data_IF_144574018685
#
_entry.id   IF_144574018685
#
_cell.length_a   1.000
_cell.length_b   1.000
_cell.length_c   1.000
_cell.angle_alpha   90.00
_cell.angle_beta   90.00
_cell.angle_gamma   90.00
#
_symmetry.space_group_name_H-M   'P 1'
#
loop_
_entity.id
_entity.type
_entity.pdbx_description
1 polymer ?
#
# COMPACT_ATOMS: atom_id res chain seq x y z
N UNK A 1 2.95 -13.59 -14.57
CA UNK A 1 3.08 -13.91 -15.51
C UNK A 1 2.69 -12.38 -16.53
N UNK A 2 3.96 -11.92 -16.67
CA UNK A 2 4.77 -10.88 -17.66
C UNK A 2 4.20 -11.46 -18.98
N UNK A 3 3.36 -11.13 -19.98
CA UNK A 3 2.57 -11.27 -21.04
C UNK A 3 4.03 -11.25 -22.21
N UNK A 4 3.81 -11.99 -23.07
CA UNK A 4 4.50 -11.88 -24.14
C UNK A 4 5.31 -10.97 -24.85
N UNK A 5 6.09 -10.27 -24.77
CA UNK A 5 6.85 -9.52 -25.55
C UNK A 5 7.34 -9.67 -26.99
N UNK A 6 6.42 -9.57 -28.18
CA UNK A 6 6.88 -9.73 -29.32
C UNK A 6 7.94 -8.78 -30.34
N UNK A 7 9.43 -8.90 -30.98
CA UNK A 7 9.93 -8.28 -31.20
C UNK A 7 10.19 -8.43 -32.77
N UNK A 8 9.09 -9.08 -33.51
CA UNK A 8 9.13 -9.05 -35.31
C UNK A 8 8.40 -7.86 -35.91
N UNK A 9 8.10 -6.68 -34.78
CA UNK A 9 7.76 -5.51 -35.46
C UNK A 9 8.42 -4.40 -34.86
N UNK A 10 9.29 -4.67 -34.55
CA UNK A 10 10.94 -4.06 -34.42
C UNK A 10 12.04 -4.06 -35.25
N UNK A 11 12.43 -3.16 -35.98
CA UNK A 11 13.64 -2.79 -36.28
C UNK A 11 14.83 -2.23 -36.12
N UNK A 12 16.02 -2.94 -35.56
CA UNK A 12 16.64 -2.25 -35.58
C UNK A 12 17.99 -1.70 -36.83
N UNK A 13 18.67 -0.62 -36.25
CA UNK A 13 19.82 0.18 -37.18
C UNK A 13 20.93 -0.81 -38.11
N UNK A 14 21.08 -2.17 -37.17
CA UNK A 14 21.93 -3.23 -37.75
C UNK A 14 21.35 -3.81 -38.71
N UNK A 15 20.31 -3.93 -38.99
CA UNK A 15 19.23 -4.72 -40.36
C UNK A 15 18.86 -4.04 -41.02
N UNK A 16 19.43 -2.74 -41.55
CA UNK A 16 19.45 -2.06 -42.39
C UNK A 16 20.51 -1.98 -43.29
N UNK A 17 19.80 -2.96 -44.68
CA UNK A 17 20.90 -2.91 -45.81
C UNK A 17 20.41 -1.44 -46.97
N UNK A 18 21.21 -1.09 -47.74
CA UNK A 18 20.77 -0.21 -48.44
C UNK A 18 20.16 -0.41 -49.76
N UNK A 19 20.59 -1.85 -50.17
CA UNK A 19 20.10 -2.40 -50.90
C UNK A 19 18.53 -3.06 -51.08
N UNK A 20 18.65 -3.79 -50.11
CA UNK A 20 17.58 -4.82 -49.88
C UNK A 20 16.59 -4.02 -48.41
N UNK A 21 16.94 -3.17 -47.74
CA UNK A 21 16.13 -2.68 -46.43
C UNK A 21 16.59 -3.20 -45.05
N UNK A 22 15.78 -3.54 -44.33
CA UNK A 22 15.63 -4.34 -43.17
C UNK A 22 15.69 -5.82 -43.74
N UNK A 23 16.67 -6.67 -43.77
CA UNK A 23 17.14 -7.78 -44.28
C UNK A 23 18.05 -8.74 -44.03
N UNK A 24 19.52 -8.00 -43.03
CA UNK A 24 19.83 -8.51 -42.20
C UNK A 24 19.33 -9.02 -41.01
N UNK A 25 19.86 -9.66 -40.46
CA UNK A 25 19.39 -10.39 -38.53
C UNK A 25 20.09 -9.30 -38.05
N UNK A 26 19.62 -8.90 -36.82
CA UNK A 26 20.31 -8.25 -36.36
C UNK A 26 21.12 -8.67 -35.06
N UNK A 27 22.72 -8.13 -35.14
CA UNK A 27 23.58 -8.16 -34.15
C UNK A 27 22.91 -8.14 -32.73
N UNK A 28 21.77 -7.84 -32.39
CA UNK A 28 21.52 -7.05 -30.82
C UNK A 28 21.24 -8.59 -30.18
N UNK A 29 21.23 -8.83 -28.53
CA UNK A 29 21.39 -9.56 -28.27
C UNK A 29 19.48 -9.37 -27.32
N UNK A 30 18.41 -9.68 -27.62
CA UNK A 30 17.39 -9.70 -27.51
C UNK A 30 17.04 -10.36 -26.42
N UNK A 31 16.16 -9.61 -25.62
CA UNK A 31 16.03 -10.20 -23.77
C UNK A 31 14.99 -11.45 -24.33
N UNK A 32 14.55 -12.57 -23.65
CA UNK A 32 13.38 -13.21 -23.20
C UNK A 32 12.34 -12.56 -23.79
N UNK A 33 11.41 -13.53 -24.63
CA UNK A 33 9.91 -12.85 -24.55
C UNK A 33 8.78 -13.18 -23.47
N UNK A 34 9.38 -14.34 -22.41
CA UNK A 34 8.47 -14.57 -21.64
C UNK A 34 9.43 -14.77 -20.55
N UNK A 35 8.62 -14.23 -19.23
CA UNK A 35 9.20 -14.28 -17.76
C UNK A 35 8.13 -15.18 -16.82
N UNK A 36 8.70 -16.29 -15.99
CA UNK A 36 7.74 -16.88 -15.07
C UNK A 36 8.59 -17.04 -13.92
N UNK A 37 8.03 -16.77 -12.72
CA UNK A 37 8.73 -17.06 -11.63
C UNK A 37 7.77 -17.99 -10.44
N UNK A 38 7.94 -18.37 -9.34
CA UNK A 38 7.06 -18.49 -8.17
C UNK A 38 7.56 -17.68 -7.29
N UNK A 39 6.51 -17.17 -6.68
CA UNK A 39 6.39 -16.07 -5.36
C UNK A 39 5.54 -16.27 -4.45
N UNK A 40 5.93 -16.64 -3.24
CA UNK A 40 5.65 -16.62 -2.01
C UNK A 40 5.62 -15.51 -1.24
N UNK A 41 4.70 -15.47 -0.27
CA UNK A 41 4.31 -14.26 0.80
C UNK A 41 3.66 -14.84 2.26
N UNK A 42 4.17 -14.78 3.16
CA UNK A 42 2.93 -15.43 3.99
C UNK A 42 3.27 -14.01 5.72
N UNK A 43 2.32 -14.36 6.25
CA UNK A 43 2.30 -13.26 7.16
C UNK A 43 1.50 -13.63 8.56
N UNK A 44 1.19 -12.98 9.80
CA UNK A 44 0.81 -13.44 10.84
C UNK A 44 0.05 -12.24 11.00
N UNK A 45 -1.33 -12.06 11.83
CA UNK A 45 -1.84 -11.44 12.31
C UNK A 45 -2.57 -11.86 13.85
N UNK A 46 -2.45 -11.19 14.74
CA UNK A 46 -2.52 -10.76 16.32
C UNK A 46 -3.77 -10.26 16.67
N UNK A 47 -4.48 -10.35 17.10
CA UNK A 47 -5.68 -9.41 17.95
C UNK A 47 -5.72 -10.10 19.45
N UNK A 48 -5.69 -8.73 20.11
CA UNK A 48 -6.23 -8.94 21.43
C UNK A 48 -6.95 -7.61 22.23
N UNK A 49 -8.06 -7.67 23.11
CA UNK A 49 -8.67 -7.46 23.92
C UNK A 49 -8.11 -6.11 25.29
N UNK A 50 -7.98 -4.90 24.86
CA UNK A 50 -7.17 -3.85 26.27
C UNK A 50 -8.27 -3.43 26.88
N UNK A 51 -7.82 -3.83 28.22
CA UNK A 51 -9.09 -3.49 28.95
C UNK A 51 -10.51 -3.88 28.66
N UNK A 52 -12.00 -3.63 28.77
CA UNK A 52 -13.31 -3.54 29.01
C UNK A 52 -13.66 -3.66 27.31
N UNK A 53 -13.52 -2.69 26.36
CA UNK A 53 -13.67 -2.17 25.39
C UNK A 53 -12.45 -1.98 24.30
N UNK A 54 -11.41 -1.77 24.65
CA UNK A 54 -10.14 -1.28 23.51
C UNK A 54 -10.21 -2.83 22.85
N UNK A 55 -9.37 -2.58 22.16
CA UNK A 55 -8.51 -3.78 21.28
C UNK A 55 -7.75 -3.13 20.72
N UNK A 56 -6.50 -3.87 20.56
CA UNK A 56 -5.18 -4.05 19.78
C UNK A 56 -5.03 -5.02 18.42
N UNK A 57 -4.41 -4.44 17.62
CA UNK A 57 -4.02 -5.37 16.35
C UNK A 57 -3.23 -5.03 15.82
N UNK A 58 -1.85 -6.52 15.85
CA UNK A 58 -0.56 -6.08 15.15
C UNK A 58 0.00 -7.20 14.02
N UNK A 59 0.31 -6.80 13.05
CA UNK A 59 0.37 -7.85 12.02
C UNK A 59 1.67 -7.48 11.20
N UNK A 60 2.19 -8.52 10.86
CA UNK A 60 3.54 -8.81 10.16
C UNK A 60 3.12 -9.74 8.73
N UNK A 61 4.28 -9.27 7.41
CA UNK A 61 4.11 -10.14 6.66
C UNK A 61 5.68 -9.82 5.57
N UNK A 62 5.59 -11.04 5.20
CA UNK A 62 7.32 -11.01 3.91
C UNK A 62 6.31 -11.61 3.00
N UNK A 63 6.76 -10.38 1.97
CA UNK A 63 6.04 -10.67 0.14
C UNK A 63 7.55 -10.84 -0.64
N UNK A 64 7.60 -11.72 -1.46
CA UNK A 64 8.90 -12.37 -2.72
C UNK A 64 9.97 -12.75 -1.78
N UNK A 65 10.02 -13.64 -0.56
CA UNK A 65 10.56 -13.94 0.23
C UNK A 65 12.30 -15.16 -0.61
N UNK A 66 11.73 -15.41 -1.78
CA UNK A 66 12.57 -16.16 -2.36
C UNK A 66 13.54 -14.93 -3.24
N UNK A 67 13.14 -14.06 -3.32
CA UNK A 67 13.97 -12.86 -4.39
C UNK A 67 13.79 -13.56 -5.34
N UNK A 68 13.10 -13.58 -6.48
CA UNK A 68 12.92 -14.05 -7.31
C UNK A 68 13.57 -13.46 -8.62
N UNK A 69 14.50 -14.01 -9.82
CA UNK A 69 15.39 -13.09 -10.70
C UNK A 69 13.98 -13.26 -11.38
N UNK A 70 13.91 -11.44 -11.61
CA UNK A 70 12.71 -10.91 -12.71
C UNK A 70 13.51 -10.46 -14.13
N UNK A 71 14.14 -10.39 -14.49
CA UNK A 71 15.18 -10.08 -15.49
C UNK A 71 14.76 -10.74 -16.86
N UNK A 72 14.70 -10.73 -17.94
CA UNK A 72 14.34 -11.23 -19.30
C UNK A 72 15.22 -11.55 -19.73
N UNK A 73 16.86 -11.22 -19.21
CA UNK A 73 17.86 -11.71 -20.15
C UNK A 73 18.33 -12.62 -18.70
N UNK A 74 18.99 -14.02 -19.88
CA UNK A 74 19.18 -15.41 -19.22
C UNK A 74 20.49 -15.02 -18.34
N UNK A 75 21.83 -14.06 -18.67
CA UNK A 75 22.95 -13.49 -17.44
C UNK A 75 22.39 -12.57 -17.13
N UNK A 76 21.40 -12.46 -16.18
CA UNK A 76 20.85 -11.51 -15.32
C UNK A 76 22.37 -11.23 -14.28
N UNK A 77 22.24 -9.90 -13.64
CA UNK A 77 23.39 -9.32 -12.96
C UNK A 77 22.84 -9.65 -11.84
N UNK A 78 23.12 -9.79 -10.51
CA UNK A 78 22.70 -9.65 -9.28
C UNK A 78 21.84 -8.55 -8.86
N UNK A 79 21.52 -7.18 -9.82
CA UNK A 79 20.58 -6.15 -9.48
C UNK A 79 19.17 -6.61 -9.99
N UNK A 80 19.10 -7.87 -10.69
CA UNK A 80 17.68 -8.04 -11.75
C UNK A 80 16.98 -8.89 -10.82
N UNK A 81 16.84 -8.86 -9.51
CA UNK A 81 16.34 -9.75 -8.46
C UNK A 81 15.35 -8.86 -7.53
N UNK A 82 13.93 -9.64 -7.59
CA UNK A 82 12.81 -8.77 -6.85
C UNK A 82 13.25 -9.09 -5.17
N UNK A 83 13.06 -7.64 -4.91
CA UNK A 83 13.56 -7.67 -3.46
C UNK A 83 12.46 -8.27 -2.48
N UNK A 84 13.06 -8.80 -1.39
CA UNK A 84 11.78 -8.95 -0.40
C UNK A 84 10.89 -7.98 0.39
N UNK A 85 9.73 -7.97 0.24
CA UNK A 85 8.94 -7.18 1.07
C UNK A 85 8.35 -7.44 2.32
N UNK A 86 8.79 -6.13 3.56
CA UNK A 86 8.48 -6.53 4.75
C UNK A 86 7.60 -5.70 4.76
N UNK A 87 6.47 -5.93 5.78
CA UNK A 87 5.56 -5.19 6.08
C UNK A 87 4.72 -5.26 7.15
N UNK A 88 4.57 -4.27 8.41
CA UNK A 88 4.37 -4.38 9.61
C UNK A 88 2.98 -3.32 9.87
N UNK A 89 1.73 -3.57 10.44
CA UNK A 89 0.97 -3.13 10.89
C UNK A 89 1.06 -2.86 12.42
N UNK A 90 0.29 -1.92 12.84
CA UNK A 90 -0.27 -2.13 14.11
C UNK A 90 -1.31 -0.87 14.96
N UNK A 91 -2.31 -1.37 15.20
CA UNK A 91 -3.09 0.06 15.10
C UNK A 91 -4.41 -0.64 16.82
N UNK A 92 -4.89 0.27 16.88
CA UNK A 92 -5.57 0.05 18.50
C UNK A 92 -6.97 0.90 18.23
N UNK A 93 -8.22 0.15 18.66
CA UNK A 93 -9.13 1.11 19.48
C UNK A 93 -9.00 1.21 20.48
N UNK A 94 -9.34 2.54 20.99
CA UNK A 94 -8.81 2.90 22.54
C UNK A 94 -10.30 3.88 22.77
N UNK A 95 -11.15 3.33 24.11
CA UNK A 95 -12.25 4.27 24.63
C UNK A 95 -12.37 5.46 25.43
N UNK A 96 -12.18 6.66 24.88
CA UNK A 96 -11.55 7.73 25.52
C UNK A 96 -12.85 7.83 26.66
N UNK A 97 -13.57 7.65 25.97
CA UNK A 97 -14.83 7.83 27.07
C UNK A 97 -15.40 7.06 28.13
N UNK A 98 -15.90 7.15 28.78
CA UNK A 98 -17.16 5.82 29.44
C UNK A 98 -18.02 5.19 29.16
N UNK A 99 -18.74 6.06 28.36
CA UNK A 99 -20.13 5.24 27.20
C UNK A 99 -19.67 4.95 25.83
N UNK A 100 -18.27 4.92 25.95
CA UNK A 100 -17.89 4.53 24.35
C UNK A 100 -18.00 5.44 22.86
N UNK A 101 -18.65 6.73 23.26
CA UNK A 101 -18.88 7.46 22.26
C UNK A 101 -17.67 8.18 21.69
N UNK A 102 -16.16 8.17 22.55
CA UNK A 102 -15.43 8.97 21.77
C UNK A 102 -14.44 7.82 21.80
N UNK A 103 -13.44 7.46 20.60
CA UNK A 103 -12.85 6.29 20.69
C UNK A 103 -11.11 7.36 19.97
N UNK A 104 -10.52 6.47 20.04
CA UNK A 104 -9.21 6.98 19.36
C UNK A 104 -8.51 5.84 18.99
N UNK A 105 -7.93 6.02 17.80
CA UNK A 105 -7.81 5.08 16.55
C UNK A 105 -6.47 5.09 16.23
N UNK A 106 -5.09 5.30 17.04
CA UNK A 106 -3.92 5.42 16.36
C UNK A 106 -3.70 3.83 15.66
N UNK A 107 -2.51 4.33 14.51
CA UNK A 107 -2.38 3.20 13.34
C UNK A 107 -1.11 3.23 12.72
N UNK A 108 -0.50 2.23 13.00
CA UNK A 108 1.18 2.29 12.29
C UNK A 108 0.94 1.24 11.33
N UNK A 109 1.44 1.92 9.70
CA UNK A 109 1.86 1.02 8.75
C UNK A 109 3.30 1.10 8.10
N UNK A 110 4.39 0.32 8.22
CA UNK A 110 5.27 0.13 7.87
C UNK A 110 5.56 -0.85 6.44
N UNK A 111 6.24 -0.51 5.55
CA UNK A 111 6.64 -1.24 4.67
C UNK A 111 7.86 -1.16 3.99
N UNK A 112 9.06 -2.16 3.86
CA UNK A 112 9.86 -1.91 3.26
C UNK A 112 10.62 -2.92 2.26
N UNK A 113 11.29 -2.64 1.04
CA UNK A 113 11.76 -3.20 -0.29
C UNK A 113 13.07 -2.76 -0.62
N UNK A 114 13.99 -3.35 -0.47
CA UNK A 114 15.33 -2.82 -0.83
C UNK A 114 15.73 -1.45 -0.22
N UNK A 115 16.07 -0.67 -0.98
CA UNK A 115 16.38 0.60 -0.39
C UNK A 115 15.46 1.73 0.37
N UNK A 116 13.89 0.87 -0.39
CA UNK A 116 12.88 1.95 0.10
C UNK A 116 12.09 1.61 1.31
N UNK A 117 11.82 2.42 2.29
CA UNK A 117 10.83 2.27 3.47
C UNK A 117 9.87 3.16 2.86
N UNK A 118 8.77 3.39 3.46
CA UNK A 118 7.82 3.92 3.77
C UNK A 118 6.64 3.45 5.19
N UNK A 119 6.45 4.63 5.76
CA UNK A 119 6.11 4.49 7.13
C UNK A 119 4.48 4.89 6.93
N UNK A 120 3.99 4.88 7.84
CA UNK A 120 2.26 5.59 7.75
C UNK A 120 1.90 5.37 9.06
N UNK A 121 2.04 6.71 10.14
CA UNK A 121 1.68 6.90 11.31
C UNK A 121 0.42 8.01 11.54
N UNK A 122 -0.54 7.45 12.13
CA UNK A 122 -1.27 8.78 12.75
C UNK A 122 -2.44 8.15 13.75
N UNK A 123 -3.33 9.02 14.00
CA UNK A 123 -3.97 8.45 14.56
C UNK A 123 -5.72 9.15 14.29
N UNK A 124 -6.92 8.37 14.19
CA UNK A 124 -7.98 8.84 14.19
C UNK A 124 -9.05 9.35 15.45
N UNK A 125 -9.52 10.29 15.93
CA UNK A 125 -10.77 10.40 16.47
C UNK A 125 -11.97 10.11 16.46
N UNK A 126 -12.67 9.52 16.96
CA UNK A 126 -14.36 8.78 16.44
C UNK A 126 -15.02 10.03 17.40
N UNK A 127 -16.16 10.41 17.02
CA UNK A 127 -17.27 10.69 18.12
C UNK A 127 -18.62 10.13 17.62
N UNK A 128 -18.75 9.23 18.02
CA UNK A 128 -20.79 8.98 17.90
C UNK A 128 -21.31 9.84 18.23
N UNK A 129 -22.21 10.18 17.30
CA UNK A 129 -23.69 10.64 17.68
C UNK A 129 -24.89 10.23 17.51
N UNK A 130 -25.89 10.91 18.61
CA UNK A 130 -26.81 10.12 18.54
C UNK A 130 -27.32 8.70 19.92
N UNK A 131 -28.94 9.18 19.97
CA UNK A 131 -28.80 7.90 21.02
C UNK A 131 -28.33 6.48 20.67
N UNK A 132 -27.98 5.72 19.54
CA UNK A 132 -27.87 4.60 19.25
C UNK A 132 -26.32 4.10 18.19
N UNK A 133 -25.77 5.27 18.49
CA UNK A 133 -24.58 5.53 17.68
C UNK A 133 -24.57 4.96 15.99
N UNK A 134 -25.37 5.16 15.55
CA UNK A 134 -25.47 5.37 14.09
C UNK A 134 -25.02 6.42 13.40
N UNK A 135 -24.79 6.99 13.91
CA UNK A 135 -23.83 8.67 13.18
C UNK A 135 -22.92 8.35 13.95
N UNK A 136 -21.93 9.17 12.96
CA UNK A 136 -20.41 9.43 14.36
C UNK A 136 -19.60 10.44 12.93
N UNK A 137 -18.95 10.93 13.69
CA UNK A 137 -17.70 12.04 12.96
C UNK A 137 -16.33 11.46 13.32
N UNK A 138 -15.84 11.52 12.28
CA UNK A 138 -14.17 10.80 12.32
C UNK A 138 -13.50 12.39 12.02
N UNK A 139 -12.21 12.83 12.93
CA UNK A 139 -10.97 13.27 12.46
C UNK A 139 -9.59 12.91 12.76
N UNK A 140 -9.10 12.43 11.47
CA UNK A 140 -7.84 11.93 11.29
C UNK A 140 -6.81 12.63 11.16
N UNK A 141 -5.34 12.41 11.80
CA UNK A 141 -4.20 13.12 11.40
C UNK A 141 -2.78 11.95 10.90
N UNK A 142 -2.22 11.85 10.28
CA UNK A 142 -1.09 10.70 9.48
C UNK A 142 0.36 11.94 9.06
N UNK A 143 1.14 11.16 9.36
CA UNK A 143 2.85 11.09 8.79
C UNK A 143 3.06 10.57 7.63
N UNK A 144 3.26 10.59 6.85
CA UNK A 144 4.67 9.77 5.95
C UNK A 144 5.70 10.21 5.63
N UNK A 145 6.86 9.21 6.68
CA UNK A 145 8.19 9.53 6.81
C UNK A 145 8.22 8.42 5.65
N UNK A 146 9.51 8.26 4.65
CA UNK A 146 9.82 7.60 3.53
C UNK A 146 11.25 7.79 3.84
N UNK A 147 11.97 6.83 3.36
CA UNK A 147 13.76 6.47 3.01
C UNK A 147 13.43 5.87 1.72
N UNK A 148 14.54 6.23 1.43
CA UNK A 148 14.77 6.15 -0.42
C UNK A 148 16.40 6.05 -0.32
N UNK A 149 17.04 5.89 -1.52
CA UNK A 149 18.48 6.52 -1.76
C UNK A 149 19.54 7.32 -1.23
N UNK A 150 18.20 8.68 -1.58
CA UNK A 150 18.88 9.92 -0.72
C UNK A 150 18.74 10.29 0.38
N UNK A 151 18.34 9.38 1.20
CA UNK A 151 18.11 9.21 3.11
C UNK A 151 16.98 9.16 3.19
N UNK A 152 16.43 9.80 4.57
CA UNK A 152 15.54 9.83 5.44
C UNK A 152 14.36 11.24 5.04
N UNK A 153 13.14 11.22 5.11
CA UNK A 153 11.97 12.00 5.38
C UNK A 153 10.68 12.12 5.28
N UNK A 154 10.43 13.60 5.91
CA UNK A 154 9.04 13.58 6.07
C UNK A 154 8.52 14.22 4.51
N UNK A 155 7.89 12.56 3.89
CA UNK A 155 7.17 12.96 2.69
C UNK A 155 5.72 13.59 2.15
N UNK A 156 4.77 13.14 3.55
CA UNK A 156 3.60 14.30 3.45
C UNK A 156 2.85 14.25 4.86
N UNK A 157 2.17 15.22 5.29
CA UNK A 157 1.23 15.42 6.04
C UNK A 157 -0.12 14.98 5.74
N UNK A 158 -1.09 14.06 6.11
CA UNK A 158 -2.41 13.75 6.20
C UNK A 158 -3.96 14.11 6.61
N UNK A 159 -4.37 15.42 6.66
CA UNK A 159 -5.66 15.29 7.62
C UNK A 159 -7.17 14.65 6.81
N UNK A 160 -7.44 13.85 7.44
CA UNK A 160 -8.73 13.27 6.88
C UNK A 160 -9.99 13.74 8.35
N UNK A 161 -11.45 14.18 7.36
CA UNK A 161 -12.59 13.78 8.25
C UNK A 161 -13.25 13.14 7.58
N UNK A 162 -14.35 12.54 8.42
CA UNK A 162 -15.39 11.14 7.86
C UNK A 162 -16.32 11.23 8.48
N UNK A 163 -17.40 10.81 7.68
CA UNK A 163 -19.00 10.92 8.14
C UNK A 163 -19.34 9.51 8.11
N UNK A 164 -20.11 8.62 9.43
CA UNK A 164 -20.26 7.59 9.76
C UNK A 164 -22.14 7.48 9.70
N UNK A 165 -22.64 7.34 8.85
CA UNK A 165 -24.43 7.21 8.65
C UNK A 165 -24.96 6.09 8.52
N UNK A 166 -25.68 5.41 9.50
CA UNK A 166 -25.73 3.94 9.41
C UNK A 166 -24.50 2.78 9.06
N UNK A 167 -24.92 1.96 8.10
CA UNK A 167 -23.93 1.06 6.81
C UNK A 167 -23.42 1.48 6.67
N UNK A 168 -23.34 3.18 6.49
CA UNK A 168 -21.71 3.56 5.11
C UNK A 168 -21.28 4.46 6.05
N UNK A 169 -19.81 5.02 5.41
CA UNK A 169 -18.75 5.86 5.94
C UNK A 169 -18.57 6.65 4.73
N UNK A 170 -18.43 7.46 4.94
CA UNK A 170 -17.52 8.65 3.75
C UNK A 170 -16.90 9.18 4.72
N UNK A 171 -15.37 9.46 3.90
CA UNK A 171 -14.23 10.00 4.37
C UNK A 171 -13.96 11.18 2.91
N UNK A 172 -12.84 11.96 3.84
CA UNK A 172 -12.50 12.87 2.63
C UNK A 172 -11.11 13.13 3.65
N UNK A 173 -9.76 12.90 2.63
CA UNK A 173 -8.58 13.28 3.10
C UNK A 173 -7.86 14.14 2.24
N UNK A 174 -6.55 15.09 2.64
CA UNK A 174 -6.18 15.63 1.82
C UNK A 174 -4.57 15.35 2.26
N UNK A 175 -3.53 15.28 1.06
CA UNK A 175 -2.25 15.29 0.99
C UNK A 175 -1.48 16.64 1.00
N UNK A 176 -0.65 16.62 2.31
CA UNK A 176 0.21 18.29 1.88
C UNK A 176 1.76 17.35 1.92
N UNK A 177 1.98 17.32 0.37
CA UNK A 177 3.39 17.07 0.11
C UNK A 177 4.07 17.91 1.06
N UNK A 178 5.24 17.44 1.57
CA UNK A 178 6.07 18.64 1.86
C UNK A 178 7.77 18.03 1.14
N UNK A 179 7.98 17.42 0.88
CA UNK A 179 8.90 16.98 0.06
C UNK A 179 8.56 17.65 -1.83
N UNK A 180 9.22 19.43 -1.87
CA UNK A 180 9.27 19.74 -3.35
C UNK A 180 9.93 18.71 -3.71
N UNK A 181 9.04 17.86 -4.62
CA UNK A 181 9.35 17.71 -6.20
C UNK A 181 10.15 18.74 -6.69
N UNK A 182 11.31 18.88 -7.04
CA UNK A 182 12.19 20.42 -8.15
C UNK A 182 10.89 20.50 -9.18
N UNK A 183 9.90 20.45 -9.01
CA UNK A 183 9.23 20.87 -10.09
C UNK A 183 7.95 21.94 -9.04
N UNK A 184 7.86 23.12 -9.83
CA UNK A 184 7.81 24.23 -9.60
C UNK A 184 6.03 24.71 -8.67
N UNK A 185 5.58 23.55 -8.14
CA UNK A 185 4.09 23.60 -7.95
C UNK A 185 4.19 22.26 -6.53
N UNK A 186 3.69 22.64 -5.79
CA UNK A 186 3.72 22.18 -4.42
C UNK A 186 1.97 21.42 -4.45
N UNK A 187 2.21 20.31 -5.26
CA UNK A 187 0.96 19.91 -5.52
C UNK A 187 0.62 18.72 -4.23
N UNK A 188 -0.96 19.16 -3.52
CA UNK A 188 -1.17 18.12 -2.77
C UNK A 188 -2.45 17.02 -3.28
N UNK A 189 -2.53 15.69 -2.87
CA UNK A 189 -3.59 14.87 -3.59
C UNK A 189 -5.16 15.23 -2.12
N UNK A 190 -6.13 15.19 -3.15
CA UNK A 190 -7.25 14.71 -2.38
C UNK A 190 -7.55 13.25 -2.65
N UNK A 191 -8.61 13.15 -1.65
CA UNK A 191 -8.89 11.02 -1.77
C UNK A 191 -10.24 11.76 -1.23
N UNK A 192 -11.53 10.88 -1.72
CA UNK A 192 -12.61 10.62 -1.03
C UNK A 192 -12.74 8.91 -1.13
N UNK A 193 -13.71 8.48 -0.02
CA UNK A 193 -14.24 7.40 0.20
C UNK A 193 -15.42 7.21 0.61
N UNK A 194 -16.22 5.71 -0.17
CA UNK A 194 -17.26 5.31 0.42
C UNK A 194 -16.93 4.20 1.14
N UNK A 195 -17.44 3.81 2.10
CA UNK A 195 -17.52 2.27 2.61
C UNK A 195 -18.74 2.11 3.00
N UNK A 196 -19.53 1.07 2.60
CA UNK A 196 -20.26 0.19 3.20
C UNK A 196 -20.21 -0.91 4.13
N UNK A 197 -20.57 -1.39 5.34
CA UNK A 197 -20.49 -2.39 6.26
C UNK A 197 -21.92 -2.68 6.18
N UNK A 198 -22.13 -3.93 5.89
CA UNK A 198 -22.97 -4.97 5.93
C UNK A 198 -23.02 -5.51 6.91
N UNK A 199 -24.99 -5.03 7.52
CA UNK A 199 -25.71 -6.23 8.65
C UNK A 199 -24.96 -7.36 8.49
N UNK A 200 -24.06 -7.81 9.20
CA UNK A 200 -23.69 -9.21 10.06
C UNK A 200 -24.85 -9.86 10.65
N UNK A 201 -25.66 -10.01 10.32
CA UNK A 201 -26.66 -10.83 11.17
C UNK A 201 -26.11 -11.98 11.00
N UNK A 202 -25.14 -12.72 11.76
CA UNK A 202 -24.93 -13.83 12.72
C UNK A 202 -24.78 -14.02 13.64
N UNK A 203 -26.09 -14.18 13.60
CA UNK A 203 -26.40 -15.61 15.43
C UNK A 203 -26.05 -16.59 15.29
N UNK A 204 -25.43 -16.95 14.58
CA UNK A 204 -23.73 -18.22 14.80
C UNK A 204 -22.72 -17.63 14.50
N UNK A 205 -21.93 -17.22 15.79
CA UNK A 205 -20.65 -17.30 16.03
C UNK A 205 -19.88 -18.63 15.67
N UNK A 206 -19.35 -18.34 13.98
CA UNK A 206 -18.37 -19.47 14.06
C UNK A 206 -17.09 -18.34 13.52
N UNK A 207 -17.04 -17.18 13.29
CA UNK A 207 -15.76 -16.60 13.34
C UNK A 207 -15.69 -15.11 13.79
N UNK A 208 -14.66 -14.87 14.30
CA UNK A 208 -14.08 -14.15 15.16
C UNK A 208 -14.32 -12.98 14.25
N UNK A 209 -15.36 -11.84 14.90
CA UNK A 209 -15.52 -10.21 14.21
C UNK A 209 -14.35 -9.63 14.29
N UNK A 210 -13.74 -9.63 13.53
CA UNK A 210 -12.38 -8.57 13.48
C UNK A 210 -12.72 -6.78 13.36
#
# INVERSE_FOLDING_TARGET
NQRNVSYGSLHFHDEFDGNDGYSIPTAEILPGNNISYPDYSAGLNYTAQVGKDGRFYAGAAIHHFLSPNISFYENAEKGDKLYAKYSVQLAANLPLSRDNRTQLHPRLLMASQGPHMQVNAGTNVRFAMGQYGSTALTFGAWARPVRNSDGFGLDAVVGLIGIELNNMQFGFSYDLNLKALQASQRQGAFELSVTYLGNYNNEDIICPKF
#
